data_IF_911491766498
#
_entry.id   IF_911491766498
#
_cell.length_a   1.000
_cell.length_b   1.000
_cell.length_c   1.000
_cell.angle_alpha   90.00
_cell.angle_beta   90.00
_cell.angle_gamma   90.00
#
_symmetry.space_group_name_H-M   'P 1'
#
loop_
_entity.id
_entity.type
_entity.pdbx_description
1 polymer ?
#
# COMPACT_ATOMS: atom_id res chain seq x y z
N UNK A 1 -49.76 30.31 14.73
CA UNK A 1 -47.98 30.36 14.88
C UNK A 1 -47.72 29.08 15.71
N UNK A 2 -48.38 27.73 16.15
CA UNK A 2 -47.45 26.39 16.43
C UNK A 2 -46.95 25.58 15.25
N UNK A 3 -47.58 26.08 14.07
CA UNK A 3 -46.87 25.30 12.57
C UNK A 3 -45.73 25.53 12.30
N UNK A 4 -45.64 26.99 12.15
CA UNK A 4 -44.14 27.24 11.82
C UNK A 4 -43.03 26.96 12.43
N UNK A 5 -43.15 26.65 14.04
CA UNK A 5 -42.19 25.90 15.27
C UNK A 5 -41.70 25.06 14.61
N UNK A 6 -42.77 24.13 14.45
CA UNK A 6 -42.00 22.61 13.86
C UNK A 6 -41.83 22.37 12.86
N UNK A 7 -41.84 23.52 11.59
CA UNK A 7 -40.98 23.08 10.33
C UNK A 7 -39.43 23.45 10.76
N UNK A 8 -39.48 24.67 11.34
CA UNK A 8 -38.25 24.93 12.02
C UNK A 8 -37.16 24.14 12.70
N UNK A 9 -37.69 23.32 13.85
CA UNK A 9 -37.00 22.40 14.26
C UNK A 9 -36.76 21.25 13.23
N UNK A 10 -37.29 20.69 12.63
CA UNK A 10 -37.39 19.62 11.64
C UNK A 10 -36.56 19.85 10.77
N UNK A 11 -36.16 21.46 10.45
CA UNK A 11 -34.97 21.82 9.58
C UNK A 11 -33.77 21.52 10.31
N UNK A 12 -33.95 22.18 11.74
CA UNK A 12 -32.14 22.45 12.37
C UNK A 12 -31.95 20.95 12.55
N UNK A 13 -32.97 19.81 12.57
CA UNK A 13 -32.14 18.50 13.11
C UNK A 13 -31.73 17.78 12.17
N UNK A 14 -32.46 18.14 10.77
CA UNK A 14 -31.75 17.81 9.14
C UNK A 14 -30.00 18.26 8.89
N UNK A 15 -30.19 19.52 9.67
CA UNK A 15 -28.62 19.67 9.75
C UNK A 15 -27.28 19.25 10.19
N UNK A 16 -28.19 18.89 11.39
CA UNK A 16 -26.88 17.98 12.53
C UNK A 16 -26.37 16.60 11.79
N UNK A 17 -27.32 16.22 10.77
CA UNK A 17 -26.72 14.80 9.90
C UNK A 17 -25.75 14.52 9.11
N UNK A 18 -25.25 15.99 9.02
CA UNK A 18 -24.16 15.87 7.99
C UNK A 18 -22.65 16.06 8.41
N UNK A 19 -22.46 16.11 9.37
CA UNK A 19 -20.82 15.68 9.48
C UNK A 19 -20.26 14.44 10.00
N UNK A 20 -20.37 13.98 8.25
CA UNK A 20 -19.64 12.81 8.26
C UNK A 20 -17.93 13.46 8.22
N UNK A 21 -17.45 13.04 9.38
CA UNK A 21 -16.07 13.26 9.84
C UNK A 21 -15.22 12.10 9.10
N UNK A 22 -14.92 13.06 7.51
CA UNK A 22 -14.25 12.05 6.65
C UNK A 22 -12.68 12.73 7.08
N UNK A 23 -11.84 11.84 6.86
CA UNK A 23 -10.37 12.07 7.85
C UNK A 23 -9.60 12.57 6.91
N UNK A 24 -8.98 13.32 7.39
CA UNK A 24 -8.62 14.39 6.96
C UNK A 24 -7.39 14.18 5.70
N UNK A 25 -7.65 14.50 4.30
CA UNK A 25 -6.96 13.52 3.20
C UNK A 25 -4.88 13.39 3.74
N UNK A 26 -4.84 14.25 4.59
CA UNK A 26 -3.14 14.19 5.24
C UNK A 26 -3.45 12.83 6.28
N UNK A 27 -4.35 12.65 6.90
CA UNK A 27 -4.86 11.25 7.68
C UNK A 27 -4.65 9.73 6.83
N UNK A 28 -5.47 10.08 6.11
CA UNK A 28 -5.81 9.27 4.99
C UNK A 28 -4.31 8.87 4.47
N UNK A 29 -3.08 9.62 3.60
CA UNK A 29 -2.17 9.54 3.16
C UNK A 29 -1.41 8.96 4.01
N UNK A 30 -1.40 9.26 5.19
CA UNK A 30 -0.28 8.83 6.19
C UNK A 30 -0.81 7.41 6.28
N UNK A 31 -1.85 7.02 6.47
CA UNK A 31 -2.55 5.37 6.73
C UNK A 31 -2.15 4.59 5.67
N UNK A 32 -2.31 5.09 4.64
CA UNK A 32 -1.46 4.27 3.11
C UNK A 32 -0.46 4.05 2.83
N UNK A 33 -0.17 5.04 3.24
CA UNK A 33 1.93 4.75 3.35
C UNK A 33 2.11 3.81 4.36
N UNK A 34 1.60 3.77 5.52
CA UNK A 34 1.91 2.71 6.52
C UNK A 34 1.17 1.30 6.18
N UNK A 35 -0.03 1.43 5.07
CA UNK A 35 -0.15 0.07 4.70
C UNK A 35 0.51 -0.61 3.64
N UNK A 36 1.13 0.55 2.31
CA UNK A 36 2.49 0.06 1.45
C UNK A 36 3.50 -0.28 2.43
N UNK A 37 4.19 0.15 3.32
CA UNK A 37 5.01 -0.18 3.86
C UNK A 37 5.19 -1.79 4.28
N UNK A 38 4.30 -1.67 5.14
CA UNK A 38 3.63 -3.33 5.42
C UNK A 38 3.71 -4.44 4.41
N UNK A 39 3.41 -4.24 3.55
CA UNK A 39 3.01 -4.72 1.97
C UNK A 39 4.26 -4.96 1.44
N UNK A 40 5.50 -3.89 1.55
CA UNK A 40 6.54 -4.10 0.46
C UNK A 40 7.41 -4.19 1.15
N UNK A 41 7.86 -4.23 2.76
CA UNK A 41 9.03 -4.58 3.22
C UNK A 41 9.30 -5.99 3.44
N UNK A 42 8.58 -6.81 3.47
CA UNK A 42 9.01 -8.33 3.78
C UNK A 42 9.62 -8.54 2.36
N UNK A 43 8.74 -7.78 1.33
CA UNK A 43 8.94 -8.60 -0.21
C UNK A 43 10.46 -7.69 -0.61
N UNK A 44 10.63 -6.28 -0.80
CA UNK A 44 11.93 -5.73 -0.58
C UNK A 44 13.12 -6.14 -0.08
N UNK A 45 12.90 -6.04 1.20
CA UNK A 45 14.06 -6.23 1.94
C UNK A 45 14.72 -7.04 2.19
N UNK A 46 13.87 -8.45 1.39
CA UNK A 46 14.79 -9.61 1.53
C UNK A 46 15.02 -9.99 -0.34
N UNK A 47 14.52 -9.54 -1.42
CA UNK A 47 15.10 -9.20 -2.54
C UNK A 47 16.04 -8.89 -2.62
N UNK A 48 16.36 -7.32 -1.98
CA UNK A 48 17.45 -6.34 -2.20
C UNK A 48 18.48 -7.29 -1.84
N UNK A 49 18.74 -8.34 -1.03
CA UNK A 49 19.50 -8.70 -0.64
C UNK A 49 20.01 -10.49 -1.22
N UNK A 50 18.93 -10.44 -2.15
CA UNK A 50 18.84 -11.91 -2.74
C UNK A 50 18.46 -13.18 -1.68
N UNK A 51 17.79 -13.05 -0.64
CA UNK A 51 17.09 -14.10 0.39
C UNK A 51 15.88 -14.19 -0.19
N UNK A 52 14.66 -13.58 -1.18
CA UNK A 52 13.84 -13.57 -0.91
C UNK A 52 12.77 -15.30 -1.01
N UNK A 53 13.54 -15.89 -2.11
CA UNK A 53 13.36 -17.62 -2.11
C UNK A 53 13.99 -18.19 -0.77
N UNK A 54 14.71 -17.90 -0.17
CA UNK A 54 15.10 -18.28 0.94
C UNK A 54 14.08 -18.12 2.65
N UNK A 55 13.58 -16.80 2.69
CA UNK A 55 12.87 -16.00 3.40
C UNK A 55 11.56 -16.29 3.18
N UNK A 56 10.65 -16.14 2.21
CA UNK A 56 9.49 -16.41 1.69
C UNK A 56 9.09 -17.97 0.53
N UNK A 57 9.53 -18.86 1.28
CA UNK A 57 8.96 -20.42 0.70
C UNK A 57 7.71 -20.28 -0.10
N UNK A 58 7.12 -20.52 -1.51
CA UNK A 58 6.14 -20.92 -2.19
C UNK A 58 5.63 -21.60 -1.69
N UNK A 59 4.74 -22.21 -0.43
CA UNK A 59 3.51 -23.22 0.10
C UNK A 59 3.02 -23.92 -1.28
N UNK A 60 2.59 -24.80 -1.49
CA UNK A 60 1.99 -25.79 -2.80
C UNK A 60 0.80 -27.11 -1.71
N UNK A 61 -0.18 -26.80 -1.96
CA UNK A 61 -1.02 -27.39 -1.83
C UNK A 61 -0.35 -29.04 -2.20
N UNK A 62 -0.58 -29.93 -1.11
CA UNK A 62 -0.28 -31.27 -1.11
C UNK A 62 -1.32 -32.34 -2.16
N UNK A 63 -0.83 -32.90 -3.06
CA UNK A 63 -1.81 -33.44 -4.24
C UNK A 63 -2.38 -32.57 -5.52
N UNK A 64 -1.88 -31.74 -5.49
CA UNK A 64 -2.14 -30.55 -6.40
C UNK A 64 -1.68 -31.66 -7.96
N UNK A 65 -2.05 -31.18 -8.83
CA UNK A 65 -2.42 -32.42 -10.04
C UNK A 65 -1.18 -31.33 -10.96
N UNK A 66 -1.09 -29.69 -10.99
CA UNK A 66 -0.27 -29.31 -11.35
C UNK A 66 0.70 -28.79 -10.42
N UNK A 67 2.16 -29.14 -10.03
CA UNK A 67 2.55 -28.31 -8.98
C UNK A 67 2.27 -26.69 -9.49
N UNK A 68 2.04 -25.87 -8.63
CA UNK A 68 2.26 -24.23 -8.85
C UNK A 68 3.80 -24.02 -9.55
N UNK A 69 3.78 -22.80 -10.84
CA UNK A 69 4.82 -22.44 -11.20
C UNK A 69 5.67 -21.35 -10.18
N UNK A 70 6.22 -21.85 -9.02
CA UNK A 70 7.21 -21.43 -7.80
C UNK A 70 8.33 -20.64 -8.51
N UNK A 71 8.46 -21.13 -9.62
CA UNK A 71 9.49 -20.53 -10.74
C UNK A 71 8.80 -18.34 -10.56
N UNK A 72 7.96 -18.30 -10.83
CA UNK A 72 7.50 -17.27 -11.35
C UNK A 72 7.05 -16.23 -10.34
N UNK A 73 6.40 -17.01 -8.90
CA UNK A 73 5.83 -16.41 -7.63
C UNK A 73 6.45 -15.21 -7.07
N UNK A 74 7.89 -15.59 -6.92
CA UNK A 74 8.54 -14.24 -6.08
C UNK A 74 8.81 -13.09 -7.34
N UNK A 75 8.61 -13.24 -8.75
CA UNK A 75 8.76 -12.35 -9.72
C UNK A 75 7.49 -11.57 -9.89
N UNK A 76 6.25 -12.48 -10.13
CA UNK A 76 5.01 -11.92 -9.67
C UNK A 76 4.74 -10.68 -8.57
N UNK A 77 5.30 -11.39 -7.07
CA UNK A 77 5.31 -10.62 -5.93
C UNK A 77 6.15 -8.90 -6.42
N UNK A 78 7.76 -9.45 -6.87
CA UNK A 78 8.31 -8.18 -7.37
C UNK A 78 7.26 -6.97 -8.65
N UNK A 79 6.85 -7.52 -9.06
CA UNK A 79 6.13 -6.52 -10.08
C UNK A 79 4.63 -6.17 -10.12
N UNK A 80 4.13 -6.98 -9.48
CA UNK A 80 2.74 -6.45 -8.73
C UNK A 80 3.02 -5.35 -7.63
N UNK A 81 3.79 -5.89 -6.83
CA UNK A 81 4.80 -3.98 -5.87
C UNK A 81 5.16 -3.29 -6.23
N UNK A 82 5.61 -3.15 -7.83
CA UNK A 82 6.51 -2.31 -8.79
C UNK A 82 5.23 -1.59 -9.43
N UNK A 83 4.28 -2.33 -9.82
CA UNK A 83 3.61 -1.56 -10.55
C UNK A 83 2.82 -0.91 -9.50
N UNK A 84 1.85 -1.19 -8.37
CA UNK A 84 1.29 -0.38 -7.09
C UNK A 84 2.30 1.04 -6.43
N UNK A 85 3.46 0.38 -6.62
CA UNK A 85 4.35 1.79 -6.03
C UNK A 85 4.86 2.71 -7.07
N UNK A 86 4.66 2.47 -8.07
CA UNK A 86 5.55 3.44 -9.38
C UNK A 86 4.71 4.87 -8.89
N UNK A 87 3.54 4.52 -9.10
CA UNK A 87 3.13 6.01 -8.96
C UNK A 87 3.58 7.52 -7.56
N UNK A 88 4.08 6.69 -6.85
CA UNK A 88 4.42 7.16 -5.51
C UNK A 88 6.31 6.99 -5.68
N UNK A 89 6.69 6.41 -6.32
CA UNK A 89 8.04 6.68 -6.48
C UNK A 89 8.62 7.74 -7.50
N UNK A 90 7.68 7.76 -8.24
CA UNK A 90 7.58 8.79 -9.60
C UNK A 90 8.04 10.21 -8.71
N UNK A 91 7.43 10.51 -7.47
CA UNK A 91 7.30 12.23 -7.51
C UNK A 91 9.28 12.06 -6.66
N UNK A 92 9.70 11.17 -6.39
CA UNK A 92 11.49 11.15 -6.04
C UNK A 92 11.81 11.66 -4.96
N UNK A 93 12.24 11.65 -4.35
CA UNK A 93 12.72 12.09 -3.16
C UNK A 93 12.98 13.28 -2.69
N UNK A 94 12.63 13.84 -1.87
CA UNK A 94 12.64 15.24 -0.90
C UNK A 94 13.02 15.04 0.53
N UNK A 95 12.84 16.24 1.03
CA UNK A 95 13.18 16.74 2.20
C UNK A 95 12.35 16.46 3.22
N UNK A 96 11.12 15.97 2.85
CA UNK A 96 10.09 15.60 3.96
C UNK A 96 10.09 14.27 4.33
N UNK A 97 9.62 14.17 5.15
CA UNK A 97 9.41 12.73 6.01
C UNK A 97 9.14 11.50 5.13
N UNK A 98 8.33 11.67 4.61
CA UNK A 98 7.55 10.67 2.84
C UNK A 98 8.27 10.65 2.06
N UNK A 99 9.15 11.63 1.67
CA UNK A 99 10.39 12.24 0.56
C UNK A 99 11.97 11.34 0.95
N UNK A 100 12.15 11.11 2.43
CA UNK A 100 13.47 10.22 2.31
C UNK A 100 12.66 8.73 2.63
N UNK A 101 11.50 8.75 3.12
CA UNK A 101 10.85 7.27 3.06
C UNK A 101 10.77 6.77 0.88
N UNK A 102 10.39 7.83 0.59
CA UNK A 102 10.53 7.14 -1.21
C UNK A 102 11.99 6.77 -1.32
N UNK A 103 12.74 7.67 -1.53
CA UNK A 103 14.15 7.66 -1.50
C UNK A 103 14.83 6.06 -0.64
N UNK A 104 14.60 5.87 0.59
CA UNK A 104 14.67 3.96 0.48
C UNK A 104 14.02 3.36 -0.16
N UNK A 105 12.78 3.42 -0.92
CA UNK A 105 12.32 2.09 -1.31
C UNK A 105 12.73 2.30 -2.84
N UNK A 106 13.12 3.41 -3.10
CA UNK A 106 13.45 3.71 -4.20
C UNK A 106 14.77 3.02 -4.66
N UNK A 107 15.70 3.01 -3.51
CA UNK A 107 16.68 2.26 -3.49
C UNK A 107 16.52 0.54 -3.47
N UNK A 108 15.77 -0.01 -2.52
CA UNK A 108 15.00 -1.42 -2.54
C UNK A 108 15.08 -1.83 -3.66
N UNK A 109 14.69 -0.56 -4.25
CA UNK A 109 13.13 -1.31 -5.60
C UNK A 109 14.24 -1.75 -6.69
N UNK A 110 15.37 -0.83 -7.10
CA UNK A 110 16.44 -0.70 -7.68
C UNK A 110 17.21 -2.25 -7.36
N UNK A 111 17.51 -2.20 -6.24
CA UNK A 111 18.61 -3.34 -5.81
C UNK A 111 17.52 -4.69 -6.01
N UNK A 112 16.40 -4.42 -5.83
CA UNK A 112 15.57 -5.75 -5.40
C UNK A 112 15.74 -6.57 -7.40
N UNK A 113 15.76 -5.01 -8.53
CA UNK A 113 15.41 -5.54 -9.80
C UNK A 113 16.65 -5.85 -10.39
N UNK A 114 18.02 -5.76 -10.01
CA UNK A 114 19.00 -6.24 -10.16
C UNK A 114 19.21 -7.50 -9.55
N UNK A 115 19.00 -8.23 -8.55
CA UNK A 115 19.26 -9.72 -7.78
C UNK A 115 18.10 -10.17 -8.27
N UNK A 116 16.94 -9.61 -9.04
CA UNK A 116 15.56 -10.79 -9.40
C UNK A 116 16.23 -11.11 -11.10
N UNK A 117 17.24 -10.60 -11.86
CA UNK A 117 17.45 -10.52 -13.07
C UNK A 117 19.16 -11.15 -13.37
N UNK A 118 19.85 -11.16 -11.94
CA UNK A 118 20.59 -12.25 -12.04
C UNK A 118 20.87 -13.40 -10.92
#
# INVERSE_FOLDING_TARGET
MKKNIFTCTLFLLLSLCGYSQNPSGLEDRTYWITVLTKIADPVLENMSKGELKKNMPVETISGALNPPNTRTTHLEALGRLLVGMAPWLELGPDETEEGRLRSKYIRLMLLSIDNGFN
#
